data_IF_868745423370
#
_entry.id   IF_868745423370
#
_cell.length_a   1.000
_cell.length_b   1.000
_cell.length_c   1.000
_cell.angle_alpha   90.00
_cell.angle_beta   90.00
_cell.angle_gamma   90.00
#
_symmetry.space_group_name_H-M   'P 1'
#
loop_
_entity.id
_entity.type
_entity.pdbx_description
1 polymer ?
#
# COMPACT_ATOMS: atom_id res chain seq x y z
N UNK A 1 18.00 3.83 -9.16
CA UNK A 1 16.71 3.72 -10.43
C UNK A 1 15.19 3.58 -9.79
N UNK A 2 14.66 5.05 -10.56
CA UNK A 2 13.23 4.82 -9.61
C UNK A 2 11.91 3.87 -9.71
N UNK A 3 11.11 3.96 -9.05
CA UNK A 3 10.22 2.73 -8.91
C UNK A 3 9.26 3.21 -9.21
N UNK A 4 8.07 3.35 -10.20
CA UNK A 4 6.90 4.09 -10.52
C UNK A 4 5.57 3.33 -10.30
N UNK A 5 4.27 3.50 -9.39
CA UNK A 5 3.72 2.80 -8.78
C UNK A 5 2.51 2.18 -9.96
N UNK A 6 2.86 2.54 -11.68
CA UNK A 6 2.02 2.62 -12.71
C UNK A 6 2.23 3.68 -13.60
N UNK A 7 1.40 3.84 -14.69
CA UNK A 7 1.62 4.40 -15.57
C UNK A 7 1.57 5.92 -15.62
N UNK A 8 2.92 6.73 -15.62
CA UNK A 8 2.48 7.91 -15.49
C UNK A 8 3.04 8.30 -14.28
N UNK A 9 3.43 7.49 -12.83
CA UNK A 9 3.69 7.14 -11.95
C UNK A 9 2.05 7.34 -11.04
N UNK A 10 1.44 7.20 -11.41
CA UNK A 10 -0.43 7.12 -10.67
C UNK A 10 -0.32 5.68 -10.45
N UNK A 11 -0.95 5.91 -9.32
CA UNK A 11 -1.35 4.29 -8.79
C UNK A 11 -2.72 4.27 -9.61
N UNK A 12 -2.72 2.59 -9.90
CA UNK A 12 -3.97 2.11 -10.17
C UNK A 12 -5.05 1.77 -9.68
N UNK A 13 -5.89 2.52 -9.30
CA UNK A 13 -7.67 2.28 -8.57
C UNK A 13 -8.63 1.90 -9.31
N UNK A 14 -9.40 1.36 -8.88
CA UNK A 14 -10.59 1.01 -9.45
C UNK A 14 -11.40 2.36 -9.47
N UNK A 15 -12.66 1.78 -10.40
CA UNK A 15 -13.24 2.64 -10.56
C UNK A 15 -14.12 2.21 -9.03
N UNK A 16 -15.08 3.33 -8.42
CA UNK A 16 -15.71 2.91 -7.46
C UNK A 16 -17.50 2.74 -7.76
N UNK A 17 -17.77 1.64 -7.11
CA UNK A 17 -19.13 1.33 -7.36
C UNK A 17 -20.16 2.44 -6.69
N UNK A 18 -19.65 2.76 -5.80
CA UNK A 18 -20.29 4.13 -4.98
C UNK A 18 -19.63 4.82 -4.55
N UNK A 19 -19.78 6.32 -4.21
CA UNK A 19 -18.44 7.88 -4.04
C UNK A 19 -18.27 7.26 -2.62
N UNK A 20 -18.84 6.87 -1.97
CA UNK A 20 -18.05 6.37 -0.77
C UNK A 20 -16.97 5.83 -0.54
N UNK A 21 -17.33 4.37 -1.55
CA UNK A 21 -16.11 3.47 -1.84
C UNK A 21 -14.90 3.93 -2.22
N UNK A 22 -14.91 4.98 -3.04
CA UNK A 22 -13.48 5.63 -3.71
C UNK A 22 -12.76 5.97 -2.77
N UNK A 23 -12.58 6.13 -1.57
CA UNK A 23 -11.41 5.90 -0.58
C UNK A 23 -10.76 5.13 0.00
N UNK A 24 -11.89 3.69 0.05
CA UNK A 24 -10.91 2.49 0.28
C UNK A 24 -10.33 1.85 -0.98
N UNK A 25 -11.17 2.12 -2.21
CA UNK A 25 -10.41 1.76 -3.11
C UNK A 25 -8.77 2.29 -3.22
N UNK A 26 -8.70 4.04 -3.22
CA UNK A 26 -7.72 4.51 -3.05
C UNK A 26 -6.45 4.09 -1.87
N UNK A 27 -6.85 3.65 -0.71
CA UNK A 27 -5.95 3.28 0.52
C UNK A 27 -5.51 1.80 -0.11
N UNK A 28 -6.22 1.18 -0.57
CA UNK A 28 -5.83 -0.19 -1.23
C UNK A 28 -4.97 -0.45 -2.38
N UNK A 29 -5.03 0.69 -3.61
CA UNK A 29 -3.88 0.65 -4.54
C UNK A 29 -3.04 0.60 -3.92
N UNK A 30 -2.87 2.07 -3.05
CA UNK A 30 -1.74 2.42 -2.38
C UNK A 30 -1.23 1.28 -1.50
N UNK A 31 -1.57 0.64 -0.94
CA UNK A 31 -1.04 -0.50 0.13
C UNK A 31 -0.05 -1.61 -0.96
N UNK A 32 -0.98 -1.90 -1.82
CA UNK A 32 -0.64 -2.46 -2.77
C UNK A 32 1.23 -1.86 -3.43
N UNK A 33 1.20 -0.92 -4.14
CA UNK A 33 2.11 -0.16 -4.39
C UNK A 33 2.62 0.24 -3.25
N UNK A 34 3.12 0.16 -2.31
CA UNK A 34 4.10 0.48 -1.22
C UNK A 34 4.70 -0.77 -0.57
N UNK A 35 3.73 -1.82 -0.76
CA UNK A 35 4.31 -3.46 -0.27
C UNK A 35 4.89 -4.12 -1.28
N UNK A 36 4.88 -4.23 -2.47
CA UNK A 36 5.87 -4.26 -3.61
C UNK A 36 6.97 -3.38 -3.62
N UNK A 37 6.88 -2.11 -3.47
CA UNK A 37 7.99 -1.43 -3.49
C UNK A 37 9.08 -2.36 -2.20
N UNK A 38 8.51 -2.13 -0.82
CA UNK A 38 9.58 -2.69 -0.01
C UNK A 38 9.82 -3.82 0.03
N UNK A 39 9.35 -5.23 -1.08
CA UNK A 39 9.85 -6.12 -1.08
C UNK A 39 10.76 -6.40 -2.32
N UNK A 40 10.52 -5.09 -3.08
CA UNK A 40 11.99 -4.70 -4.18
C UNK A 40 12.82 -4.14 -3.02
N UNK A 41 12.63 -3.37 -1.94
CA UNK A 41 13.71 -3.23 -1.72
C UNK A 41 14.97 -3.70 -0.63
N UNK A 42 13.85 -5.10 -0.11
CA UNK A 42 14.78 -6.04 0.43
C UNK A 42 14.00 -5.88 2.16
N UNK A 43 13.08 -5.09 2.34
CA UNK A 43 12.08 -4.94 3.62
C UNK A 43 11.02 -6.18 3.31
N UNK A 44 11.10 -6.38 4.68
CA UNK A 44 9.65 -6.90 5.16
C UNK A 44 8.26 -5.86 5.71
N UNK A 45 7.23 -6.09 4.78
CA UNK A 45 6.52 -5.08 5.27
C UNK A 45 5.56 -5.35 6.16
N UNK A 46 6.10 -6.79 7.06
CA UNK A 46 5.34 -7.18 7.83
C UNK A 46 6.05 -7.06 9.04
N UNK A 47 7.13 -6.98 9.51
CA UNK A 47 8.24 -6.78 10.22
C UNK A 47 8.90 -5.78 9.67
N UNK A 48 8.41 -4.37 10.14
CA UNK A 48 8.64 -2.81 9.69
C UNK A 48 10.19 -2.89 10.29
N UNK A 49 11.12 -2.31 10.34
CA UNK A 49 12.02 -1.75 11.50
C UNK A 49 11.19 -0.51 12.06
N UNK A 50 11.95 -0.63 13.39
CA UNK A 50 11.60 0.49 14.68
C UNK A 50 9.85 0.58 14.67
N UNK A 51 8.96 -0.41 14.72
CA UNK A 51 7.78 -0.92 14.80
C UNK A 51 7.62 -2.23 15.21
N UNK A 52 6.63 -2.02 16.75
CA UNK A 52 6.01 -3.41 17.07
C UNK A 52 4.32 -3.37 16.86
N UNK A 53 3.91 -4.35 16.36
CA UNK A 53 2.63 -4.80 16.22
C UNK A 53 2.09 -4.55 18.05
N UNK A 54 1.35 -3.39 17.75
CA UNK A 54 0.73 -2.80 19.35
C UNK A 54 -0.61 -3.97 19.22
N UNK A 55 -0.98 -4.95 19.49
CA UNK A 55 -2.45 -5.59 19.78
C UNK A 55 -2.37 -6.49 20.75
N UNK A 56 -2.94 -5.55 21.70
CA UNK A 56 -3.60 -6.04 23.26
C UNK A 56 -4.40 -7.08 23.47
N UNK A 57 -4.29 -8.30 23.33
CA UNK A 57 -6.00 -9.45 23.22
C UNK A 57 -5.54 -9.63 24.86
N UNK A 58 -6.75 -8.53 25.91
CA UNK A 58 -6.86 -9.52 27.19
C UNK A 58 -8.05 -10.52 27.00
#
# INVERSE_FOLDING_TARGET
RVWLAGEGGNLPVAAAPHPLCAPLLTVQSFYRAINALALRRGHNPDLPPHLNKVTETV
#
